data_IF_543042937502
#
_entry.id   IF_543042937502
#
_cell.length_a   1.000
_cell.length_b   1.000
_cell.length_c   1.000
_cell.angle_alpha   90.00
_cell.angle_beta   90.00
_cell.angle_gamma   90.00
#
_symmetry.space_group_name_H-M   'P 1'
#
loop_
_entity.id
_entity.type
_entity.pdbx_description
1 polymer ?
#
# COMPACT_ATOMS: atom_id res chain seq x y z
N UNK A 1 -5.25 8.20 -14.60
CA UNK A 1 -2.98 8.67 -14.45
C UNK A 1 -3.13 9.97 -13.72
N UNK A 2 -2.54 9.94 -12.74
CA UNK A 2 -1.85 11.19 -11.33
C UNK A 2 -1.42 12.09 -12.75
N UNK A 3 -0.92 13.00 -12.44
CA UNK A 3 0.21 13.86 -13.12
C UNK A 3 0.70 14.38 -12.40
N UNK A 4 2.11 14.18 -12.28
CA UNK A 4 2.93 15.37 -11.27
C UNK A 4 2.47 16.20 -10.59
N UNK A 5 2.83 16.74 -9.61
CA UNK A 5 2.56 18.44 -8.64
C UNK A 5 0.52 18.29 -8.72
N UNK A 6 -0.23 17.02 -8.67
CA UNK A 6 -1.57 17.10 -8.41
C UNK A 6 -1.80 16.28 -7.34
N UNK A 7 -2.67 16.83 -6.17
CA UNK A 7 -2.67 16.03 -4.88
C UNK A 7 -3.93 14.58 -5.58
N UNK A 8 -3.42 13.83 -4.80
CA UNK A 8 -3.86 12.53 -4.54
C UNK A 8 -5.30 12.82 -4.08
N UNK A 9 -5.93 11.36 -4.97
CA UNK A 9 -7.17 11.70 -4.38
C UNK A 9 -7.62 10.99 -3.13
N UNK A 10 -8.68 11.00 -2.24
CA UNK A 10 -8.94 10.39 -1.35
C UNK A 10 -9.64 9.50 -1.18
N UNK A 11 -9.38 8.35 -0.90
CA UNK A 11 -9.54 6.70 -0.70
C UNK A 11 -9.43 6.37 0.68
N UNK A 12 -10.69 4.48 0.29
CA UNK A 12 -11.00 4.18 1.54
C UNK A 12 -10.85 2.68 1.44
N UNK A 13 -9.88 1.92 1.69
CA UNK A 13 -10.20 0.26 0.78
C UNK A 13 -9.32 -0.47 2.54
N UNK A 14 -10.02 -1.71 1.92
CA UNK A 14 -10.33 -2.77 3.24
C UNK A 14 -8.66 -3.35 2.83
N UNK A 15 -8.28 -3.35 4.56
CA UNK A 15 -7.17 -3.76 4.89
C UNK A 15 -6.56 -4.65 5.12
N UNK A 16 -5.50 -5.58 5.23
CA UNK A 16 -5.11 -6.84 5.72
C UNK A 16 -5.13 -6.96 7.03
N UNK A 17 -5.89 -5.81 8.13
CA UNK A 17 -6.08 -6.15 9.21
C UNK A 17 -8.01 -6.08 9.14
N UNK A 18 -8.76 -6.23 8.14
CA UNK A 18 -9.90 -6.03 8.36
C UNK A 18 -10.61 -4.47 8.69
N UNK A 19 -9.73 -3.67 9.06
CA UNK A 19 -10.07 -2.35 9.05
C UNK A 19 -9.80 -1.35 7.52
N UNK A 20 -10.93 -0.72 7.64
CA UNK A 20 -10.65 0.13 6.76
C UNK A 20 -9.60 1.10 6.77
N UNK A 21 -8.55 1.21 5.29
CA UNK A 21 -7.23 2.43 5.84
C UNK A 21 -7.81 3.35 4.95
N UNK A 22 -7.91 4.73 5.24
CA UNK A 22 -7.96 5.86 4.59
C UNK A 22 -7.19 7.23 4.92
N UNK A 23 -6.61 7.43 3.52
CA UNK A 23 -6.11 8.38 2.83
C UNK A 23 -6.28 9.60 2.53
N UNK A 24 -6.18 10.93 3.29
CA UNK A 24 -6.88 11.99 3.16
C UNK A 24 -5.33 12.91 2.69
N UNK A 25 -5.55 13.59 1.94
CA UNK A 25 -3.98 14.75 1.22
C UNK A 25 -4.29 16.09 2.04
N UNK A 26 -5.70 15.91 2.79
CA UNK A 26 -4.89 17.28 3.58
C UNK A 26 -4.25 16.65 4.70
N UNK A 27 -4.45 15.63 5.13
CA UNK A 27 -3.30 15.10 6.73
C UNK A 27 -2.05 15.57 6.42
N UNK A 28 -1.29 15.59 6.66
CA UNK A 28 0.19 15.94 6.90
C UNK A 28 0.48 14.55 6.98
N UNK A 29 0.43 13.46 6.40
CA UNK A 29 0.83 12.52 6.18
C UNK A 29 1.41 12.22 4.87
N UNK A 30 2.88 11.55 4.69
CA UNK A 30 3.27 11.18 3.54
C UNK A 30 3.07 9.71 3.54
N UNK A 31 2.32 9.60 2.07
CA UNK A 31 1.82 8.01 2.12
C UNK A 31 2.94 7.35 0.55
N UNK A 32 3.74 6.17 0.78
CA UNK A 32 4.69 5.70 0.21
C UNK A 32 3.36 4.36 -0.44
N UNK A 33 2.97 4.49 -1.35
CA UNK A 33 1.94 3.34 -2.19
C UNK A 33 2.78 2.49 -3.12
N UNK A 34 2.81 0.97 -3.03
CA UNK A 34 3.58 0.26 -4.12
C UNK A 34 2.33 -0.72 -4.36
N UNK A 35 2.86 -0.82 -6.44
CA UNK A 35 2.43 -2.09 -6.14
C UNK A 35 2.73 -3.23 -6.66
N UNK A 36 1.92 -4.34 -6.57
CA UNK A 36 2.44 -5.36 -7.15
C UNK A 36 1.75 -6.78 -6.92
N UNK A 37 2.20 -7.25 -8.51
CA UNK A 37 1.32 -8.51 -8.89
C UNK A 37 0.61 -9.46 -8.00
N UNK A 38 1.50 -10.00 -7.26
CA UNK A 38 0.95 -11.20 -6.45
C UNK A 38 1.79 -11.22 -4.85
N UNK A 39 0.96 -11.38 -3.60
CA UNK A 39 1.71 -12.17 -2.58
C UNK A 39 2.63 -13.49 -2.61
N UNK A 40 3.62 -13.24 -1.61
CA UNK A 40 4.63 -14.49 -1.62
C UNK A 40 5.20 -14.69 -2.60
N UNK A 41 4.96 -13.71 -4.11
CA UNK A 41 6.01 -14.46 -4.83
C UNK A 41 7.70 -13.64 -4.32
N UNK A 42 8.82 -14.39 -4.85
CA UNK A 42 10.41 -13.88 -4.94
C UNK A 42 9.90 -12.61 -4.61
N UNK A 43 9.95 -11.83 -5.38
CA UNK A 43 10.03 -10.29 -5.66
C UNK A 43 9.48 -9.64 -5.42
N UNK A 44 8.00 -9.80 -5.21
CA UNK A 44 7.23 -8.96 -3.87
C UNK A 44 7.76 -8.90 -2.47
N UNK A 45 8.50 -10.73 -2.03
CA UNK A 45 8.88 -10.61 -0.76
C UNK A 45 9.98 -9.74 -0.74
N UNK A 46 10.75 -9.56 -1.39
CA UNK A 46 12.28 -8.92 -1.40
C UNK A 46 11.45 -7.57 -1.04
N UNK A 47 10.69 -6.80 -1.99
CA UNK A 47 10.35 -5.83 -1.59
C UNK A 47 9.49 -5.09 -0.21
N UNK A 48 8.19 -5.69 -0.12
CA UNK A 48 8.24 -6.15 1.30
C UNK A 48 9.06 -5.78 2.50
N UNK A 49 9.85 -6.84 2.46
CA UNK A 49 11.12 -6.87 3.33
C UNK A 49 11.90 -5.48 3.56
N UNK A 50 12.19 -4.82 2.66
CA UNK A 50 13.18 -3.96 2.67
C UNK A 50 12.34 -2.89 2.73
N UNK A 51 11.30 -2.67 2.55
CA UNK A 51 10.54 -1.81 3.21
C UNK A 51 10.03 -1.68 4.76
N UNK A 52 9.75 -3.32 5.35
CA UNK A 52 10.23 -3.80 6.23
C UNK A 52 10.96 -2.81 7.48
N UNK A 53 12.45 -2.87 6.73
CA UNK A 53 13.70 -2.70 7.55
C UNK A 53 13.59 -1.04 7.60
N UNK A 54 13.01 -0.92 6.70
CA UNK A 54 13.40 0.95 6.21
C UNK A 54 12.03 1.71 6.99
N UNK A 55 10.88 0.76 7.59
CA UNK A 55 9.72 1.44 8.23
C UNK A 55 10.30 2.50 9.13
N UNK A 56 11.04 2.34 10.35
CA UNK A 56 11.28 3.16 11.27
C UNK A 56 11.79 4.51 10.62
N UNK A 57 12.48 4.86 9.55
CA UNK A 57 13.04 5.84 8.58
C UNK A 57 12.35 6.41 8.15
N UNK A 58 10.97 5.88 7.44
CA UNK A 58 9.88 6.11 6.80
C UNK A 58 8.49 7.19 7.86
N UNK A 59 9.03 6.68 8.72
CA UNK A 59 7.81 7.03 10.35
C UNK A 59 8.64 8.10 10.73
N UNK A 60 9.81 8.65 10.94
CA UNK A 60 10.52 9.72 11.02
C UNK A 60 10.19 10.69 10.34
N UNK A 61 9.71 10.77 9.06
CA UNK A 61 9.03 11.71 7.88
C UNK A 61 7.72 11.62 7.95
N UNK A 62 6.81 11.32 9.23
CA UNK A 62 5.64 10.67 9.36
C UNK A 62 4.89 10.53 7.59
N UNK A 63 5.58 9.26 6.83
CA UNK A 63 5.20 8.49 5.71
C UNK A 63 4.95 7.02 6.30
N UNK A 64 3.36 6.92 5.98
CA UNK A 64 3.00 5.18 6.23
C UNK A 64 3.63 4.55 5.25
N UNK A 65 3.27 3.40 4.42
CA UNK A 65 4.01 2.29 3.73
C UNK A 65 2.60 1.32 3.78
N UNK A 66 1.96 1.51 2.37
CA UNK A 66 0.82 0.56 1.61
C UNK A 66 1.30 -0.38 0.46
N UNK A 67 1.28 -1.29 0.99
CA UNK A 67 1.25 -2.50 -0.53
C UNK A 67 0.14 -2.45 -0.93
N UNK A 68 -0.35 -2.75 -2.02
CA UNK A 68 -1.57 -2.83 -3.07
C UNK A 68 -1.59 -4.32 -4.22
N UNK A 69 -2.32 -4.85 -4.14
CA UNK A 69 -2.59 -5.69 -5.30
C UNK A 69 -3.96 -6.49 -5.07
N UNK A 70 -3.97 -7.39 -5.70
CA UNK A 70 -5.59 -7.82 -6.56
C UNK A 70 -6.36 -8.69 -5.70
N UNK A 71 -5.24 -9.53 -4.60
CA UNK A 71 -4.73 -10.79 -3.86
C UNK A 71 -6.29 -10.85 -2.83
N UNK A 72 -6.63 -11.63 -2.20
CA UNK A 72 -7.78 -11.86 -1.27
C UNK A 72 -6.80 -11.29 0.72
N UNK A 73 -8.00 -10.39 0.94
CA UNK A 73 -7.42 -10.06 2.77
C UNK A 73 -7.36 -11.11 3.25
N UNK A 74 -7.60 -12.69 3.03
CA UNK A 74 -6.80 -13.62 3.88
C UNK A 74 -5.55 -14.07 3.17
N UNK A 75 -5.49 -13.62 1.40
CA UNK A 75 -3.82 -13.80 0.98
C UNK A 75 -2.99 -12.77 1.58
N UNK A 76 -3.49 -11.30 2.03
CA UNK A 76 -2.52 -10.53 2.83
C UNK A 76 -1.89 -10.72 3.82
N UNK A 77 -2.92 -11.51 5.00
CA UNK A 77 -3.08 -11.53 6.23
C UNK A 77 -2.09 -12.53 6.30
N UNK A 78 -1.85 -13.76 5.01
CA UNK A 78 -0.37 -15.08 5.23
C UNK A 78 0.41 -14.07 4.90
N UNK A 79 0.37 -13.24 4.15
CA UNK A 79 1.57 -12.41 3.69
C UNK A 79 2.45 -11.79 4.44
N UNK A 80 1.80 -10.56 5.45
CA UNK A 80 2.30 -9.93 6.10
C UNK A 80 2.38 -10.38 7.60
N UNK A 81 1.89 -11.54 8.35
CA UNK A 81 2.37 -11.83 9.08
C UNK A 81 3.84 -12.65 9.40
N UNK A 82 4.57 -12.88 8.00
CA UNK A 82 6.03 -12.85 7.97
C UNK A 82 7.05 -11.48 7.82
N UNK A 83 6.11 -9.89 7.90
CA UNK A 83 7.04 -8.78 7.94
C UNK A 83 6.50 -8.01 9.09
N UNK A 84 5.29 -8.28 9.28
CA UNK A 84 4.91 -7.40 11.28
C UNK A 84 4.57 -6.01 10.98
N UNK A 85 5.10 -4.98 10.16
CA UNK A 85 5.61 -3.66 10.12
C UNK A 85 4.80 -2.96 9.23
N UNK A 86 4.33 -3.95 7.77
CA UNK A 86 3.44 -3.44 6.56
C UNK A 86 2.09 -3.41 6.63
N UNK A 87 1.43 -2.53 6.31
CA UNK A 87 0.20 -2.74 5.40
C UNK A 87 -0.23 -3.09 4.00
N UNK A 88 -1.45 -3.75 4.12
CA UNK A 88 -1.29 -3.97 2.66
C UNK A 88 -3.20 -4.01 2.54
N UNK A 89 -3.48 -3.35 1.00
CA UNK A 89 -4.99 -3.11 0.80
C UNK A 89 -5.35 -3.89 -0.57
N UNK A 90 -6.55 -4.47 -0.31
CA UNK A 90 -6.95 -5.07 -1.14
C UNK A 90 -7.33 -3.60 -1.92
N UNK A 91 -7.20 -3.86 -3.26
CA UNK A 91 -7.25 -3.00 -4.70
C UNK A 91 -8.71 -3.64 -5.29
N UNK A 92 -9.66 -3.96 -4.32
CA UNK A 92 -11.15 -4.56 -5.06
C UNK A 92 -11.17 -2.81 -6.25
N UNK A 93 -11.83 -3.52 -7.78
CA UNK A 93 -11.77 -2.38 -8.73
C UNK A 93 -12.78 -1.28 -8.31
N UNK A 94 -12.16 -0.51 -7.63
CA UNK A 94 -12.74 0.79 -7.46
C UNK A 94 -11.98 2.22 -7.96
N UNK A 95 -12.77 2.10 -9.18
CA UNK A 95 -12.77 2.95 -10.48
C UNK A 95 -11.30 2.76 -11.42
N UNK A 96 -11.42 2.64 -12.75
CA UNK A 96 -10.19 2.92 -13.47
C UNK A 96 -8.98 3.68 -13.03
N UNK A 97 -9.84 5.25 -12.14
CA UNK A 97 -8.86 6.33 -11.98
C UNK A 97 -7.79 5.42 -10.78
N UNK A 98 -8.12 4.85 -9.84
CA UNK A 98 -7.22 4.88 -8.68
C UNK A 98 -6.07 3.52 -9.66
N UNK A 99 -6.27 2.45 -10.73
CA UNK A 99 -5.24 1.59 -11.08
C UNK A 99 -4.51 2.57 -11.79
N UNK A 100 -4.73 3.48 -12.67
CA UNK A 100 -4.44 3.98 -13.41
C UNK A 100 -2.98 5.10 -12.41
N UNK A 101 -2.78 4.85 -11.29
CA UNK A 101 -1.76 5.75 -10.75
C UNK A 101 -0.51 5.14 -10.52
N UNK A 102 0.15 3.79 -11.12
CA UNK A 102 0.98 3.24 -10.29
C UNK A 102 1.43 2.62 -11.64
N UNK A 103 2.35 3.10 -12.72
CA UNK A 103 3.46 2.53 -13.74
C UNK A 103 4.54 3.36 -13.50
N UNK A 104 5.44 3.12 -12.31
CA UNK A 104 6.85 4.02 -12.31
C UNK A 104 7.90 2.41 -13.21
#
# INVERSE_FOLDING_TARGET
MIKNNHKAPNFKLLSSNEKFFEFNENKNVYLLLYFYPRDNTTACTNQAKDFTKLYKEFKKINCEIVGVSKDSIESHKKFINKFKKIMIVKIFLIKKNIINFIHI
#
